data_IF_744633752081
#
_entry.id   IF_744633752081
#
_cell.length_a   1.000
_cell.length_b   1.000
_cell.length_c   1.000
_cell.angle_alpha   90.00
_cell.angle_beta   90.00
_cell.angle_gamma   90.00
#
_symmetry.space_group_name_H-M   'P 1'
#
loop_
_entity.id
_entity.type
_entity.pdbx_description
1 polymer ?
#
# COMPACT_ATOMS: atom_id res chain seq x y z
N UNK A 1 -13.76 11.49 6.24
CA UNK A 1 -13.48 10.35 7.27
C UNK A 1 -11.82 9.78 7.23
N UNK A 2 -11.48 10.51 9.02
CA UNK A 2 -10.38 10.43 9.24
C UNK A 2 -10.04 9.17 9.16
N UNK A 3 -8.11 8.93 8.83
CA UNK A 3 -7.98 7.53 9.36
C UNK A 3 -6.54 8.31 9.64
N UNK A 4 -5.08 7.20 10.10
CA UNK A 4 -3.94 6.89 10.82
C UNK A 4 -3.30 6.52 9.62
N UNK A 5 -2.04 7.12 9.33
CA UNK A 5 -1.53 6.69 8.41
C UNK A 5 -0.74 6.00 8.79
N UNK A 6 -0.16 4.35 8.35
CA UNK A 6 0.91 3.59 8.96
C UNK A 6 2.70 4.14 8.58
N UNK A 7 2.50 5.10 7.42
CA UNK A 7 3.66 5.55 7.63
C UNK A 7 4.21 6.64 8.67
N UNK A 8 3.76 8.00 8.69
CA UNK A 8 4.15 8.89 9.67
C UNK A 8 3.05 8.91 11.14
N UNK A 9 2.49 8.09 11.19
CA UNK A 9 1.74 7.93 12.72
C UNK A 9 0.83 9.02 12.85
N UNK A 10 0.70 9.92 11.89
CA UNK A 10 -0.34 11.29 12.21
C UNK A 10 -1.93 10.52 11.45
N UNK A 11 -3.04 11.25 12.07
CA UNK A 11 -4.28 11.48 11.74
C UNK A 11 -4.49 12.21 10.64
N UNK A 12 -4.90 11.85 9.24
CA UNK A 12 -5.43 12.35 8.11
C UNK A 12 -7.01 12.60 7.82
N UNK A 13 -7.38 13.30 7.21
CA UNK A 13 -8.85 13.52 6.16
C UNK A 13 -8.80 13.17 5.17
N UNK A 14 -9.59 12.81 4.48
CA UNK A 14 -9.25 12.71 2.79
C UNK A 14 -8.69 11.44 2.03
N UNK A 15 -7.97 12.05 1.45
CA UNK A 15 -7.65 10.82 0.07
C UNK A 15 -6.52 10.09 1.09
N UNK A 16 -6.77 8.71 0.95
CA UNK A 16 -6.06 7.48 1.54
C UNK A 16 -5.34 6.47 0.29
N UNK A 17 -4.27 5.82 0.03
CA UNK A 17 -3.62 4.77 -0.25
C UNK A 17 -3.64 3.47 0.24
N UNK A 18 -4.10 2.61 0.19
CA UNK A 18 -4.37 1.47 1.24
C UNK A 18 -3.58 0.15 -0.74
N UNK A 19 -2.25 0.18 0.38
CA UNK A 19 -1.62 -1.12 0.08
C UNK A 19 -2.19 -2.35 0.69
N UNK A 20 -2.51 -3.25 -0.01
CA UNK A 20 -3.24 -4.83 0.72
C UNK A 20 -2.43 -5.82 -0.12
N UNK A 21 -2.09 -6.82 0.79
CA UNK A 21 -0.90 -8.05 0.34
C UNK A 21 -1.74 -9.07 0.55
N UNK A 22 -2.43 -9.99 -0.32
CA UNK A 22 -3.54 -10.87 -0.63
C UNK A 22 -2.26 -12.27 -0.38
N UNK A 23 -2.67 -13.36 0.89
CA UNK A 23 -2.01 -14.79 0.79
C UNK A 23 -3.44 -16.01 0.18
N UNK A 24 -3.01 -16.38 -0.78
CA UNK A 24 -3.92 -17.63 -1.21
C UNK A 24 -3.03 -19.06 -0.52
N UNK A 25 -4.39 -19.71 -0.40
CA UNK A 25 -3.78 -21.05 0.40
C UNK A 25 -3.25 -22.04 -0.50
N UNK A 26 -2.25 -23.06 -0.42
CA UNK A 26 -2.29 -24.23 -0.77
C UNK A 26 -2.43 -24.61 -1.95
N UNK A 27 -4.26 -24.22 -1.52
CA UNK A 27 -5.46 -25.01 -2.60
C UNK A 27 -5.85 -24.27 -3.64
N UNK A 28 -5.73 -22.62 -3.64
CA UNK A 28 -6.01 -21.92 -4.62
C UNK A 28 -7.47 -21.63 -4.35
N UNK A 29 -7.99 -21.59 -3.55
CA UNK A 29 -9.20 -20.85 -3.42
C UNK A 29 -9.88 -20.14 -2.21
N UNK A 30 -9.20 -20.23 -1.26
CA UNK A 30 -9.18 -18.73 -0.40
C UNK A 30 -8.09 -17.92 -0.36
N UNK A 31 -9.04 -16.26 -0.58
CA UNK A 31 -7.77 -15.62 -0.40
C UNK A 31 -8.63 -14.53 0.33
N UNK A 32 -7.14 -14.58 1.73
CA UNK A 32 -7.18 -13.94 3.12
C UNK A 32 -6.37 -12.89 2.57
N UNK A 33 -6.29 -11.37 2.73
CA UNK A 33 -5.71 -10.13 3.57
C UNK A 33 -4.89 -11.23 4.56
N UNK A 34 -3.36 -10.72 4.06
CA UNK A 34 -2.74 -11.12 5.19
C UNK A 34 -1.51 -9.72 6.04
N UNK A 35 -1.89 -8.87 4.93
CA UNK A 35 -1.39 -7.32 5.51
C UNK A 35 -2.14 -6.59 4.83
N UNK A 36 -2.10 -5.25 5.48
CA UNK A 36 -3.06 -3.98 5.02
C UNK A 36 -2.37 -2.78 5.66
N UNK A 37 -1.78 -2.11 4.98
CA UNK A 37 -0.87 -0.67 5.17
C UNK A 37 -2.11 0.57 4.93
N UNK A 38 -2.23 1.57 5.45
CA UNK A 38 -2.80 2.84 4.53
C UNK A 38 -2.25 3.95 4.95
N UNK A 39 -2.09 4.79 3.83
CA UNK A 39 -0.59 5.86 3.86
C UNK A 39 -1.32 7.20 3.50
N UNK A 40 -1.03 8.38 4.11
CA UNK A 40 -1.44 9.69 3.21
C UNK A 40 -0.78 9.93 2.25
N UNK A 41 -0.94 11.39 1.64
CA UNK A 41 -0.43 11.20 -0.18
C UNK A 41 1.03 11.16 0.00
N UNK A 42 1.88 11.80 1.10
CA UNK A 42 3.36 12.22 1.37
C UNK A 42 3.89 10.73 1.58
N UNK A 43 2.95 10.18 2.08
CA UNK A 43 4.24 8.39 2.50
C UNK A 43 3.47 7.70 1.26
N UNK A 44 2.48 7.73 1.35
CA UNK A 44 2.54 6.97 -0.37
C UNK A 44 3.50 7.07 -2.09
N UNK A 45 3.52 9.01 -2.12
CA UNK A 45 4.49 9.04 -2.94
C UNK A 45 6.13 8.47 -2.80
N UNK A 46 6.43 8.86 -1.80
CA UNK A 46 7.79 8.31 -0.41
C UNK A 46 7.96 6.34 -0.95
N UNK A 47 6.65 5.79 -0.57
CA UNK A 47 6.71 4.43 -1.60
C UNK A 47 6.81 4.58 -2.76
N UNK A 48 6.12 5.06 -3.66
CA UNK A 48 5.84 4.76 -4.95
C UNK A 48 6.92 5.16 -5.81
N UNK A 49 8.20 6.86 -5.49
CA UNK A 49 8.98 6.63 -5.91
C UNK A 49 9.88 5.97 -5.61
N UNK A 50 10.57 5.17 -4.54
CA UNK A 50 10.82 3.76 -3.76
C UNK A 50 10.51 2.61 -4.87
N UNK A 51 10.15 2.43 -5.14
CA UNK A 51 9.46 1.16 -6.20
C UNK A 51 9.56 1.33 -7.59
N UNK A 52 10.02 2.99 -8.09
CA UNK A 52 10.60 3.31 -9.23
C UNK A 52 9.00 3.30 -10.31
N UNK A 53 7.97 3.46 -9.43
CA UNK A 53 6.60 3.48 -9.76
C UNK A 53 6.00 4.94 -10.09
N UNK A 54 5.13 5.73 -10.58
CA UNK A 54 4.56 6.65 -10.96
C UNK A 54 3.77 7.00 -9.70
N UNK A 55 3.59 7.97 -9.27
CA UNK A 55 2.57 8.67 -8.24
C UNK A 55 1.34 8.10 -8.11
N UNK A 56 0.85 7.14 -7.36
CA UNK A 56 -0.39 6.63 -7.10
C UNK A 56 -1.02 7.75 -7.43
N UNK A 57 -1.37 9.21 -7.47
CA UNK A 57 -2.13 10.24 -7.63
C UNK A 57 -2.17 10.73 -8.96
N UNK A 58 -1.21 10.41 -9.47
CA UNK A 58 -0.83 10.49 -10.97
C UNK A 58 -2.03 10.04 -12.14
N UNK A 59 -1.95 8.81 -11.43
CA UNK A 59 -3.03 7.83 -12.61
C UNK A 59 -4.71 7.62 -11.71
N UNK A 60 -4.69 7.58 -10.88
CA UNK A 60 -5.83 7.14 -10.36
C UNK A 60 -7.34 7.95 -10.39
N UNK A 61 -8.09 7.71 -11.02
CA UNK A 61 -9.70 7.67 -10.91
C UNK A 61 -10.23 7.48 -8.91
N UNK A 62 -9.40 7.47 -7.79
CA UNK A 62 -9.50 7.23 -6.77
C UNK A 62 -9.62 5.92 -5.89
N UNK A 63 -8.95 4.90 -7.38
CA UNK A 63 -8.97 3.28 -6.87
C UNK A 63 -7.72 2.96 -6.03
N UNK A 64 -8.09 1.94 -5.07
CA UNK A 64 -7.38 1.22 -4.82
C UNK A 64 -6.20 0.35 -5.39
N UNK A 65 -5.13 0.38 -5.63
CA UNK A 65 -4.06 -0.39 -6.13
C UNK A 65 -3.52 -1.70 -5.71
N UNK A 66 -3.96 -2.52 -5.62
CA UNK A 66 -3.64 -3.80 -5.10
C UNK A 66 -2.06 -4.27 -6.06
N UNK A 67 -1.00 -5.11 -5.51
CA UNK A 67 0.07 -5.78 -5.92
C UNK A 67 0.37 -6.55 -5.34
N UNK A 68 0.61 -7.40 -6.30
CA UNK A 68 0.82 -9.00 -6.54
C UNK A 68 2.39 -8.61 -5.41
N UNK A 69 2.31 -10.07 -4.78
CA UNK A 69 3.53 -10.52 -3.91
C UNK A 69 4.70 -10.10 -4.21
N UNK A 70 5.04 -10.22 -5.90
CA UNK A 70 6.16 -10.00 -6.02
C UNK A 70 6.71 -8.55 -6.07
N UNK A 71 6.08 -7.74 -5.90
CA UNK A 71 6.87 -6.08 -5.72
C UNK A 71 6.61 -5.86 -4.30
N UNK A 72 6.53 -6.42 -4.02
CA UNK A 72 6.74 -6.65 -1.77
C UNK A 72 8.02 -6.90 -1.66
N UNK A 73 8.78 -8.09 -2.20
CA UNK A 73 10.11 -8.01 -1.66
C UNK A 73 10.79 -7.37 -1.44
N UNK A 74 10.76 -6.17 -2.49
CA UNK A 74 11.62 -5.05 -2.36
C UNK A 74 11.50 -3.42 -1.55
N UNK A 75 9.67 -3.53 -1.41
CA UNK A 75 9.01 -2.82 -0.87
C UNK A 75 9.44 -3.11 0.99
N UNK A 76 9.21 -4.50 1.21
CA UNK A 76 9.57 -4.91 2.99
C UNK A 76 11.10 -4.38 3.39
N UNK A 77 11.74 -4.96 2.30
CA UNK A 77 13.28 -4.61 2.34
C UNK A 77 13.65 -3.78 2.69
N UNK A 78 13.10 -2.44 1.91
CA UNK A 78 13.57 -0.96 2.65
C UNK A 78 12.54 0.01 3.53
N UNK A 79 11.89 -0.76 4.14
CA UNK A 79 10.64 -1.00 5.02
C UNK A 79 11.77 -1.10 6.72
N UNK A 80 13.38 -1.46 6.25
CA UNK A 80 13.89 -1.67 7.52
C UNK A 80 13.82 -1.05 8.52
N UNK A 81 12.80 -1.45 10.03
CA UNK A 81 13.10 -0.73 10.65
C UNK A 81 12.55 -2.29 11.99
#
# INVERSE_FOLDING_TARGET
MAFVCDGCQQEHDGRRVVFSTEATDDHGVDVEVAKRWVTCPSCADDVFERIGMPSPWDDADGRTLTFPDEVYADAARLSGR
#
